data_IF_761232774249
#
_entry.id   IF_761232774249
#
_cell.length_a   1.000
_cell.length_b   1.000
_cell.length_c   1.000
_cell.angle_alpha   90.00
_cell.angle_beta   90.00
_cell.angle_gamma   90.00
#
_symmetry.space_group_name_H-M   'P 1'
#
loop_
_entity.id
_entity.type
_entity.pdbx_description
1 polymer ?
#
# COMPACT_ATOMS: atom_id res chain seq x y z
N UNK A 1 26.25 -31.88 -12.61
CA UNK A 1 25.63 -32.09 -14.21
C UNK A 1 24.16 -32.23 -13.92
N UNK A 2 23.47 -31.33 -14.28
CA UNK A 2 22.14 -31.03 -14.19
C UNK A 2 21.40 -30.58 -15.81
N UNK A 3 20.32 -31.05 -15.92
CA UNK A 3 20.30 -30.70 -17.56
C UNK A 3 19.98 -29.91 -17.88
N UNK A 4 19.77 -29.48 -18.86
CA UNK A 4 19.47 -28.47 -20.30
C UNK A 4 18.13 -28.61 -20.92
N UNK A 5 17.16 -27.99 -20.77
CA UNK A 5 16.01 -28.32 -21.25
C UNK A 5 15.73 -27.59 -22.48
N UNK A 6 15.44 -27.45 -23.43
CA UNK A 6 14.95 -26.33 -24.69
C UNK A 6 13.80 -26.06 -25.16
N UNK A 7 14.05 -24.47 -25.78
CA UNK A 7 13.08 -23.81 -26.81
C UNK A 7 11.67 -24.39 -26.97
N UNK A 8 10.63 -23.75 -26.32
CA UNK A 8 9.61 -23.76 -26.73
C UNK A 8 8.89 -22.78 -27.36
N UNK A 9 9.38 -21.96 -28.84
CA UNK A 9 8.46 -21.05 -29.06
C UNK A 9 7.39 -21.91 -30.40
N UNK A 10 6.15 -21.10 -29.88
CA UNK A 10 4.75 -21.72 -30.61
C UNK A 10 3.77 -20.08 -30.78
N UNK A 11 3.74 -19.27 -31.81
CA UNK A 11 3.11 -18.38 -32.19
C UNK A 11 1.38 -19.21 -33.00
N UNK A 12 0.36 -18.59 -32.47
CA UNK A 12 -0.91 -17.82 -32.96
C UNK A 12 -1.46 -17.79 -32.75
N UNK A 13 -2.27 -16.90 -32.40
CA UNK A 13 -3.74 -15.30 -32.40
C UNK A 13 -4.95 -15.80 -33.04
N UNK A 14 -6.05 -16.23 -32.94
CA UNK A 14 -6.91 -15.49 -32.26
C UNK A 14 -8.16 -15.87 -31.36
N UNK A 15 -8.35 -14.87 -30.48
CA UNK A 15 -10.08 -14.97 -29.89
C UNK A 15 -9.96 -13.41 -30.06
N UNK A 16 -11.26 -13.59 -30.99
CA UNK A 16 -11.76 -12.39 -31.39
C UNK A 16 -12.90 -12.39 -30.22
N UNK A 17 -12.61 -11.81 -29.22
CA UNK A 17 -13.86 -11.17 -28.20
C UNK A 17 -14.58 -10.14 -28.57
N UNK A 18 -15.52 -9.94 -29.16
CA UNK A 18 -16.12 -8.63 -29.50
C UNK A 18 -16.40 -7.78 -28.11
N UNK A 19 -15.65 -7.45 -27.68
CA UNK A 19 -15.59 -6.01 -26.84
C UNK A 19 -16.73 -4.86 -27.25
N UNK A 20 -18.08 -5.03 -27.17
CA UNK A 20 -18.74 -3.46 -27.32
C UNK A 20 -18.00 -2.41 -27.13
N UNK A 21 -17.79 -1.21 -27.51
CA UNK A 21 -17.17 -0.18 -27.40
C UNK A 21 -18.06 0.24 -25.72
N UNK A 22 -17.49 0.18 -24.49
CA UNK A 22 -17.82 0.99 -23.37
C UNK A 22 -17.40 2.92 -24.39
N UNK A 23 -18.15 3.47 -24.33
CA UNK A 23 -18.14 4.61 -24.69
C UNK A 23 -17.11 5.26 -23.72
N UNK A 24 -15.72 5.32 -24.45
CA UNK A 24 -14.43 6.20 -23.68
C UNK A 24 -14.80 7.52 -24.47
N UNK A 25 -15.29 8.06 -22.78
CA UNK A 25 -15.60 9.77 -22.83
C UNK A 25 -13.45 9.98 -23.17
N UNK A 26 -13.48 11.41 -23.41
CA UNK A 26 -11.99 11.87 -24.08
C UNK A 26 -11.26 12.31 -22.77
N UNK A 27 -11.16 11.21 -21.82
CA UNK A 27 -10.65 11.54 -20.44
C UNK A 27 -8.53 11.25 -20.43
N UNK A 28 -8.36 10.57 -21.91
CA UNK A 28 -7.50 10.45 -22.01
C UNK A 28 -6.08 11.44 -22.37
N UNK A 29 -6.98 12.77 -22.96
CA UNK A 29 -6.63 14.66 -23.19
C UNK A 29 -5.85 14.79 -21.81
N UNK A 30 -6.29 14.63 -21.05
CA UNK A 30 -6.20 15.43 -19.68
C UNK A 30 -5.42 15.00 -18.40
N UNK A 31 -5.32 13.38 -18.71
CA UNK A 31 -3.29 12.90 -18.34
C UNK A 31 -2.47 13.60 -18.86
N UNK A 32 -2.71 13.11 -20.51
CA UNK A 32 -1.48 13.52 -20.94
C UNK A 32 -0.99 15.22 -20.21
N UNK A 33 -2.27 16.03 -20.71
CA UNK A 33 -2.19 17.59 -20.17
C UNK A 33 -1.03 17.81 -18.80
N UNK A 34 -1.54 17.13 -17.89
CA UNK A 34 -1.34 17.10 -16.71
C UNK A 34 -0.23 16.43 -16.47
N UNK A 35 0.47 15.71 -17.41
CA UNK A 35 1.81 15.09 -16.97
C UNK A 35 2.97 15.87 -17.85
N UNK A 36 2.36 16.60 -19.11
CA UNK A 36 3.34 18.03 -19.30
C UNK A 36 3.19 19.04 -19.14
N UNK A 37 2.31 19.54 -18.05
CA UNK A 37 2.27 20.64 -16.67
C UNK A 37 3.40 20.44 -16.03
N UNK A 38 3.15 19.02 -15.59
CA UNK A 38 4.10 18.93 -14.48
C UNK A 38 5.54 18.41 -14.55
N UNK A 39 5.52 18.27 -16.00
CA UNK A 39 7.33 18.31 -17.26
C UNK A 39 7.65 19.33 -16.84
N UNK A 40 6.65 20.23 -17.46
CA UNK A 40 7.18 21.78 -17.44
C UNK A 40 7.84 22.51 -16.51
N UNK A 41 6.89 22.43 -15.32
CA UNK A 41 6.68 23.38 -13.92
C UNK A 41 8.50 22.03 -13.28
N UNK A 42 8.38 21.13 -13.18
CA UNK A 42 9.58 20.98 -12.89
C UNK A 42 11.31 21.01 -13.91
N UNK A 43 10.74 21.27 -15.22
CA UNK A 43 11.75 21.84 -15.48
C UNK A 43 12.43 23.47 -15.54
N UNK A 44 11.21 23.91 -15.01
CA UNK A 44 11.38 25.46 -14.31
C UNK A 44 12.07 25.80 -13.36
N UNK A 45 11.45 24.88 -12.11
CA UNK A 45 11.81 24.30 -10.80
C UNK A 45 13.48 23.88 -10.65
N UNK A 46 14.11 23.42 -11.55
CA UNK A 46 15.55 22.80 -11.82
C UNK A 46 16.36 23.86 -11.97
N UNK A 47 15.91 24.85 -12.88
CA UNK A 47 16.61 25.58 -14.00
C UNK A 47 16.75 26.78 -12.39
N UNK A 48 15.47 26.96 -11.54
CA UNK A 48 15.56 28.01 -10.70
C UNK A 48 16.55 27.44 -9.55
N UNK A 49 16.48 26.01 -8.93
CA UNK A 49 17.41 25.41 -8.22
C UNK A 49 18.81 25.32 -8.70
N UNK A 50 19.23 25.35 -9.65
CA UNK A 50 20.70 25.16 -10.49
C UNK A 50 20.89 26.96 -10.36
N UNK A 51 20.27 27.69 -10.58
CA UNK A 51 20.42 29.00 -10.84
C UNK A 51 20.74 29.97 -9.28
N UNK A 52 20.66 29.43 -8.49
CA UNK A 52 20.43 29.56 -6.91
C UNK A 52 22.13 29.79 -6.61
N UNK A 53 23.06 28.88 -7.14
CA UNK A 53 24.67 29.35 -6.70
C UNK A 53 25.02 28.29 -5.62
N UNK A 54 23.97 27.27 -4.58
CA UNK A 54 24.46 26.95 -4.01
C UNK A 54 25.52 25.69 -4.14
N UNK A 55 26.25 25.35 -3.28
CA UNK A 55 27.04 24.28 -3.98
C UNK A 55 26.99 22.79 -3.97
N UNK A 56 25.68 22.43 -3.31
CA UNK A 56 25.15 20.92 -3.69
C UNK A 56 23.59 21.14 -4.59
N UNK A 57 23.76 22.35 -5.04
CA UNK A 57 22.68 22.37 -6.62
C UNK A 57 23.25 21.27 -7.39
N UNK A 58 21.85 20.12 -7.62
CA UNK A 58 21.58 19.25 -8.64
C UNK A 58 22.34 20.10 -9.89
N UNK A 59 22.62 19.02 -11.14
CA UNK A 59 22.65 19.40 -12.19
C UNK A 59 21.31 19.57 -12.69
N UNK A 60 20.58 19.87 -13.62
CA UNK A 60 19.51 20.37 -14.14
C UNK A 60 19.17 18.87 -14.56
N UNK A 61 19.69 18.40 -15.25
CA UNK A 61 19.60 16.79 -15.85
C UNK A 61 19.36 15.92 -14.47
N UNK A 62 20.26 15.99 -12.98
CA UNK A 62 19.95 15.19 -12.36
C UNK A 62 18.77 15.52 -11.51
N UNK A 63 18.14 16.84 -11.52
CA UNK A 63 17.10 17.30 -10.91
C UNK A 63 15.72 16.79 -11.73
N UNK A 64 15.59 16.93 -13.39
CA UNK A 64 14.75 16.08 -13.43
C UNK A 64 14.70 14.75 -13.86
N UNK A 65 15.88 13.95 -13.90
CA UNK A 65 15.52 12.72 -13.22
C UNK A 65 14.89 12.10 -12.00
N UNK A 66 15.14 13.07 -10.96
CA UNK A 66 14.54 12.88 -9.92
C UNK A 66 12.49 13.20 -9.94
N UNK A 67 12.35 14.63 -10.98
CA UNK A 67 10.98 14.15 -11.06
C UNK A 67 9.99 13.59 -11.56
N UNK A 68 10.82 12.74 -12.39
CA UNK A 68 10.45 11.47 -13.49
C UNK A 68 10.06 10.62 -12.36
N UNK A 69 10.62 10.40 -11.48
CA UNK A 69 10.20 9.81 -10.59
C UNK A 69 9.03 10.13 -9.22
N UNK A 70 8.24 11.27 -9.15
CA UNK A 70 7.18 11.34 -8.77
C UNK A 70 5.91 10.83 -9.65
N UNK A 71 5.55 10.53 -10.55
CA UNK A 71 4.33 10.20 -11.59
C UNK A 71 4.43 8.62 -10.81
N UNK A 72 5.72 8.03 -10.84
CA UNK A 72 5.84 6.77 -10.03
C UNK A 72 5.92 6.57 -8.95
N UNK A 73 5.63 7.13 -8.04
CA UNK A 73 5.47 7.04 -6.92
C UNK A 73 3.72 7.58 -6.75
N UNK A 74 3.46 8.42 -7.21
CA UNK A 74 1.85 8.62 -6.97
C UNK A 74 1.22 7.83 -7.86
N UNK A 75 1.64 6.90 -8.62
CA UNK A 75 0.97 6.17 -9.95
C UNK A 75 0.24 7.42 -10.97
N UNK A 76 0.49 8.39 -10.88
CA UNK A 76 0.28 9.75 -11.73
C UNK A 76 -0.95 10.76 -10.99
N UNK A 77 -1.23 10.22 -9.47
CA UNK A 77 -1.99 11.29 -8.81
C UNK A 77 -1.37 12.71 -8.31
N UNK A 78 -1.66 13.23 -8.05
CA UNK A 78 -1.56 14.65 -6.89
C UNK A 78 -0.60 15.83 -8.17
N UNK A 79 -0.17 15.42 -9.59
CA UNK A 79 0.91 15.67 -10.09
C UNK A 79 0.19 17.16 -10.40
N UNK A 80 -1.22 17.35 -10.18
CA UNK A 80 -1.57 19.00 -10.36
C UNK A 80 -1.39 19.99 -9.28
N UNK A 81 -1.19 18.81 -7.86
CA UNK A 81 -0.90 19.50 -6.86
C UNK A 81 0.91 19.94 -6.80
N UNK A 82 1.59 18.66 -7.52
CA UNK A 82 3.03 18.83 -7.79
C UNK A 82 3.44 20.01 -8.38
N UNK A 83 2.60 20.13 -9.81
CA UNK A 83 3.15 20.73 -10.43
C UNK A 83 2.88 22.38 -10.23
N UNK A 84 2.23 22.92 -9.09
CA UNK A 84 1.85 23.72 -8.41
C UNK A 84 2.87 24.51 -7.38
N UNK A 85 3.52 22.94 -6.87
CA UNK A 85 4.32 23.52 -5.92
C UNK A 85 5.46 23.98 -6.33
N UNK A 86 5.92 23.49 -7.65
CA UNK A 86 7.14 23.34 -8.42
C UNK A 86 6.85 24.78 -9.17
N UNK A 87 5.73 25.23 -9.68
CA UNK A 87 5.67 26.66 -10.24
C UNK A 87 5.61 27.83 -9.38
N UNK A 88 5.53 27.70 -7.77
CA UNK A 88 5.38 28.16 -7.01
C UNK A 88 6.98 28.58 -6.69
N UNK A 89 7.37 27.24 -6.14
CA UNK A 89 9.27 26.86 -5.77
C UNK A 89 9.84 27.73 -6.82
N UNK A 90 9.97 27.64 -8.54
CA UNK A 90 10.62 28.27 -9.29
C UNK A 90 10.43 29.75 -9.66
N UNK A 91 8.97 30.38 -9.07
CA UNK A 91 8.91 31.42 -9.15
C UNK A 91 9.84 32.57 -7.77
N UNK A 92 9.80 31.65 -6.78
CA UNK A 92 10.46 32.21 -5.41
C UNK A 92 12.10 32.37 -5.69
N UNK A 93 12.18 33.40 -4.71
CA UNK A 93 14.47 33.06 -4.09
C UNK A 93 14.02 31.75 -3.70
N UNK A 94 15.79 31.00 -4.06
CA UNK A 94 16.83 30.14 -2.84
C UNK A 94 17.70 31.18 -2.25
N UNK A 95 17.72 30.20 -1.08
CA UNK A 95 18.37 29.92 0.07
C UNK A 95 19.49 28.55 0.41
N UNK A 96 20.83 29.00 0.57
CA UNK A 96 21.23 27.54 0.69
C UNK A 96 21.43 27.29 1.94
N UNK A 97 20.73 26.63 2.51
CA UNK A 97 20.56 25.65 3.89
C UNK A 97 21.53 24.68 3.50
N UNK A 98 22.68 24.78 4.65
CA UNK A 98 23.82 23.39 4.83
C UNK A 98 24.00 23.44 3.10
N UNK A 99 24.08 24.08 2.38
CA UNK A 99 24.43 24.16 0.90
C UNK A 99 23.71 23.35 -0.10
N UNK A 100 22.65 22.76 0.37
CA UNK A 100 21.36 23.18 -0.62
C UNK A 100 20.52 23.90 -1.02
N UNK A 101 20.21 24.27 -2.07
CA UNK A 101 19.16 25.31 -2.37
C UNK A 101 17.96 24.74 -2.03
N UNK A 102 17.25 25.86 -1.18
CA UNK A 102 15.89 25.96 -0.21
C UNK A 102 14.94 26.35 -0.79
N UNK A 103 13.54 26.86 -1.44
CA UNK A 103 13.13 27.71 -1.67
C UNK A 103 12.83 28.91 -0.46
N UNK A 104 13.06 30.00 -0.64
CA UNK A 104 12.69 30.93 0.54
C UNK A 104 11.29 31.79 0.64
N UNK A 105 11.02 31.20 1.30
CA UNK A 105 9.28 32.16 2.03
C UNK A 105 8.11 30.97 2.69
N UNK A 106 7.24 31.75 3.14
CA UNK A 106 6.28 31.56 3.59
C UNK A 106 5.07 31.47 2.27
N UNK A 107 5.69 32.04 1.01
CA UNK A 107 4.13 32.32 -0.05
C UNK A 107 3.96 31.14 -0.55
N UNK A 108 4.63 30.26 -0.59
CA UNK A 108 4.11 28.25 -1.25
C UNK A 108 3.47 27.50 -0.28
N UNK A 109 3.48 28.45 1.11
CA UNK A 109 2.82 27.71 1.74
C UNK A 109 1.05 26.79 1.29
N UNK A 110 0.77 27.59 0.83
CA UNK A 110 -0.68 27.14 0.01
C UNK A 110 -0.55 25.75 -0.86
N UNK A 111 0.48 25.59 -1.52
CA UNK A 111 0.82 24.58 -2.78
C UNK A 111 1.30 23.64 -1.48
N UNK A 112 2.14 23.83 -0.81
CA UNK A 112 2.87 22.75 -0.02
C UNK A 112 2.05 22.18 0.51
N UNK A 113 0.33 22.87 1.49
CA UNK A 113 -0.30 22.33 2.07
C UNK A 113 -1.16 21.64 1.20
N UNK A 114 -1.44 22.20 -0.20
CA UNK A 114 -2.44 20.92 -1.28
C UNK A 114 -1.88 19.91 -1.42
N UNK A 115 -0.13 19.96 -2.01
CA UNK A 115 0.35 18.46 -1.90
C UNK A 115 0.62 17.46 -0.92
N UNK A 116 0.39 18.20 0.47
CA UNK A 116 0.47 17.07 1.70
C UNK A 116 -0.81 16.63 1.46
N UNK A 117 -1.98 17.22 1.39
CA UNK A 117 -3.15 17.26 1.55
C UNK A 117 -3.94 15.89 0.69
N UNK A 118 -2.99 16.06 -0.86
CA UNK A 118 -3.19 15.15 -2.19
C UNK A 118 -1.83 13.90 -1.51
N UNK A 119 -0.49 14.18 -1.13
CA UNK A 119 0.21 12.94 -0.44
C UNK A 119 -0.88 12.15 0.07
N UNK A 120 -1.30 13.15 1.48
CA UNK A 120 -2.05 12.28 2.65
C UNK A 120 -3.15 11.16 2.31
N UNK A 121 -3.73 11.46 1.32
CA UNK A 121 -5.02 11.22 0.59
C UNK A 121 -5.06 10.16 -0.39
N UNK A 122 -3.45 10.35 -1.12
CA UNK A 122 -3.13 9.36 -2.18
C UNK A 122 -3.19 7.77 -2.29
N UNK A 123 -2.89 7.21 -1.09
CA UNK A 123 -3.51 6.07 -0.90
C UNK A 123 -5.08 5.21 -1.06
N UNK A 124 -5.46 6.09 -0.27
CA UNK A 124 -7.18 5.85 0.05
C UNK A 124 -7.76 6.35 -1.33
N UNK A 125 -7.05 7.14 -2.20
CA UNK A 125 -7.82 7.37 -3.57
C UNK A 125 -7.23 6.68 -4.36
N UNK A 126 -6.18 5.83 -4.67
CA UNK A 126 -5.61 5.11 -5.58
C UNK A 126 -6.21 3.49 -5.14
N UNK A 127 -6.52 3.28 -3.67
CA UNK A 127 -7.19 2.13 -3.23
C UNK A 127 -9.09 1.96 -3.63
N UNK A 128 -9.70 3.09 -3.18
CA UNK A 128 -11.02 2.94 -4.01
C UNK A 128 -11.36 3.56 -4.95
N UNK A 129 -10.76 3.68 -6.02
CA UNK A 129 -10.32 3.86 -7.44
C UNK A 129 -10.01 2.48 -8.09
N UNK A 130 -9.63 1.63 -7.06
CA UNK A 130 -9.09 0.17 -7.87
C UNK A 130 -10.60 -0.63 -7.21
N UNK A 131 -11.06 -0.17 -6.15
CA UNK A 131 -12.11 -0.98 -5.12
C UNK A 131 -13.37 -0.92 -6.15
N UNK A 132 -13.89 0.06 -6.64
CA UNK A 132 -14.65 0.43 -7.30
C UNK A 132 -14.75 0.33 -8.61
N UNK A 133 -13.84 0.23 -9.29
CA UNK A 133 -13.54 -0.60 -11.08
C UNK A 133 -13.89 -2.24 -10.82
N UNK A 134 -13.31 -2.63 -9.40
CA UNK A 134 -13.49 -4.18 -9.18
C UNK A 134 -14.49 -4.33 -8.59
N UNK A 135 -15.47 -3.68 -8.17
CA UNK A 135 -17.28 -3.75 -7.66
C UNK A 135 -17.11 -3.96 -6.04
N UNK A 136 -16.05 -3.94 -5.32
CA UNK A 136 -15.74 -4.08 -4.09
C UNK A 136 -16.49 -3.38 -3.24
N UNK A 137 -18.57 -3.47 -3.18
CA UNK A 137 -19.20 -3.12 -2.00
C UNK A 137 -18.97 -1.86 -2.16
N UNK A 138 -18.01 -1.16 -2.31
CA UNK A 138 -18.91 0.15 -2.37
C UNK A 138 -19.07 0.94 -3.57
N UNK A 139 -20.45 2.06 -3.34
CA UNK A 139 -21.13 2.27 -3.74
C UNK A 139 -20.49 3.82 -5.07
N UNK A 140 -19.62 4.42 -4.56
CA UNK A 140 -18.63 5.06 -5.39
C UNK A 140 -17.40 5.62 -4.83
N UNK A 141 -16.36 6.00 -5.33
CA UNK A 141 -15.26 6.65 -5.08
C UNK A 141 -15.08 7.34 -3.62
N UNK A 142 -15.93 8.55 -3.74
CA UNK A 142 -16.09 9.50 -2.69
C UNK A 142 -16.44 8.56 -1.14
N UNK A 143 -17.23 7.82 -1.05
CA UNK A 143 -17.50 7.06 -0.02
C UNK A 143 -16.76 6.06 0.42
N UNK A 144 -15.97 5.43 -0.51
CA UNK A 144 -14.71 4.46 -0.32
C UNK A 144 -13.73 5.40 0.49
N UNK A 145 -13.24 6.62 -0.31
CA UNK A 145 -12.23 7.21 0.32
C UNK A 145 -12.73 7.85 1.56
N UNK A 146 -13.85 8.21 2.21
CA UNK A 146 -14.18 8.72 3.47
C UNK A 146 -14.42 8.09 4.35
N UNK A 147 -14.47 6.47 4.14
CA UNK A 147 -14.64 5.52 4.62
C UNK A 147 -12.89 5.32 5.02
N UNK A 148 -12.36 4.87 4.31
CA UNK A 148 -10.72 4.66 4.27
C UNK A 148 -9.85 5.66 4.91
N UNK A 149 -10.32 7.28 5.02
CA UNK A 149 -9.77 8.05 5.61
C UNK A 149 -10.54 7.80 6.96
N UNK A 150 -11.15 7.70 7.22
CA UNK A 150 -11.94 7.47 9.09
C UNK A 150 -11.33 5.97 9.32
N UNK A 151 -10.81 5.55 8.38
CA UNK A 151 -10.35 4.09 9.00
C UNK A 151 -8.57 4.44 9.45
N UNK A 152 -8.07 5.48 8.27
CA UNK A 152 -6.92 5.35 8.52
C UNK A 152 -6.90 6.26 9.60
N UNK A 153 -7.18 7.53 10.14
CA UNK A 153 -7.59 8.27 10.95
C UNK A 153 -7.65 7.59 12.63
N UNK A 154 -8.04 5.86 12.52
CA UNK A 154 -8.25 5.46 13.94
C UNK A 154 -6.94 4.71 14.30
N UNK A 155 -6.07 4.66 13.43
CA UNK A 155 -4.60 4.53 13.82
C UNK A 155 -3.69 5.51 14.15
N UNK A 156 -4.23 7.37 14.16
CA UNK A 156 -3.29 8.31 14.75
C UNK A 156 -2.88 7.84 15.81
N UNK A 157 -2.80 7.32 16.51
CA UNK A 157 -2.41 7.60 18.23
C UNK A 157 -1.34 6.15 18.16
N UNK A 158 -1.33 5.16 16.95
CA UNK A 158 0.26 4.63 16.82
C UNK A 158 0.64 4.65 15.20
N UNK A 159 2.04 5.74 14.99
CA UNK A 159 2.50 5.33 14.35
C UNK A 159 3.48 4.55 13.09
N UNK A 160 2.96 2.97 13.44
CA UNK A 160 3.49 1.96 13.34
C UNK A 160 2.15 1.59 12.34
N UNK A 161 0.86 1.49 13.04
CA UNK A 161 -0.25 0.87 12.27
C UNK A 161 -0.52 1.87 11.20
N UNK A 162 -0.71 2.88 11.73
CA UNK A 162 -0.63 4.16 10.27
C UNK A 162 0.03 3.91 8.92
N UNK A 163 1.56 3.42 9.72
CA UNK A 163 2.69 3.21 8.26
C UNK A 163 1.94 1.64 7.99
N UNK A 164 2.04 0.92 8.50
CA UNK A 164 1.40 -0.20 8.10
C UNK A 164 0.54 -0.63 7.07
N UNK A 165 -0.52 0.62 7.69
CA UNK A 165 -2.05 0.43 7.03
C UNK A 165 -1.79 1.15 5.60
N UNK A 166 -1.40 2.33 5.27
CA UNK A 166 -0.97 3.28 4.26
C UNK A 166 0.27 2.14 3.46
N UNK A 167 0.61 1.43 4.16
CA UNK A 167 1.66 0.43 3.01
C UNK A 167 0.76 -0.47 2.47
N UNK A 168 -0.31 -1.07 2.95
CA UNK A 168 -1.20 -1.96 2.49
C UNK A 168 -2.45 -1.32 1.61
N UNK A 169 -2.76 -0.18 1.45
CA UNK A 169 -4.12 0.58 0.99
C UNK A 169 -2.57 0.95 -0.46
N UNK A 170 -1.72 1.13 -0.63
CA UNK A 170 -0.18 1.04 -1.64
C UNK A 170 -0.49 0.17 -2.27
N UNK A 171 -0.22 -0.76 -1.84
CA UNK A 171 -0.20 -2.62 -2.39
C UNK A 171 -1.20 -2.35 -3.38
N UNK A 172 -2.48 -2.44 -2.44
CA UNK A 172 -3.88 -2.45 -2.87
C UNK A 172 -4.44 -2.06 -4.34
N UNK A 173 -4.10 -0.67 -4.18
CA UNK A 173 -3.96 0.40 -5.19
C UNK A 173 -3.04 -0.11 -6.50
N UNK A 174 -1.65 -0.40 -6.29
CA UNK A 174 -0.79 -0.89 -7.39
C UNK A 174 -1.12 -2.46 -7.97
N UNK A 175 -1.36 -3.22 -6.96
CA UNK A 175 -1.41 -4.51 -7.66
C UNK A 175 -3.12 -4.79 -8.81
N UNK A 176 -4.15 -4.15 -8.03
CA UNK A 176 -5.17 -3.73 -8.38
C UNK A 176 -5.96 -4.79 -7.19
N UNK A 177 -7.16 -3.94 -7.28
CA UNK A 177 -8.19 -4.62 -5.86
C UNK A 177 -8.95 -5.98 -6.86
N UNK A 178 -9.04 -7.26 -5.78
CA UNK A 178 -10.13 -7.74 -6.03
C UNK A 178 -10.73 -8.07 -4.81
N UNK A 179 -12.25 -8.41 -5.09
CA UNK A 179 -13.16 -8.65 -4.03
C UNK A 179 -12.93 -10.12 -3.93
N UNK A 180 -12.65 -10.39 -2.73
CA UNK A 180 -13.05 -11.53 -1.64
C UNK A 180 -14.59 -11.55 -0.90
N UNK A 181 -15.42 -12.32 -0.25
CA UNK A 181 -16.61 -11.93 0.29
C UNK A 181 -17.24 -10.22 0.31
N UNK A 182 -17.22 -9.87 -0.85
CA UNK A 182 -17.57 -8.60 -0.49
C UNK A 182 -16.70 -7.43 -0.03
N UNK A 183 -15.75 -7.74 0.43
CA UNK A 183 -14.04 -7.23 0.70
C UNK A 183 -13.29 -6.81 -0.28
N UNK A 184 -12.73 -5.64 -0.08
CA UNK A 184 -11.22 -5.54 -0.98
C UNK A 184 -10.09 -6.21 -0.58
N UNK A 185 -9.32 -6.90 -1.30
CA UNK A 185 -7.94 -7.71 -0.99
C UNK A 185 -7.28 -7.81 -1.89
N UNK A 186 -5.63 -7.71 -2.23
CA UNK A 186 -5.05 -7.91 -3.62
C UNK A 186 -4.04 -9.09 -3.57
N UNK A 187 -3.84 -10.09 -4.69
CA UNK A 187 -2.97 -11.53 -4.79
C UNK A 187 -1.60 -10.84 -4.85
N UNK A 188 -0.79 -10.63 -3.93
CA UNK A 188 0.72 -10.20 -4.14
C UNK A 188 1.33 -8.73 -2.86
N UNK A 189 -0.43 -8.85 -2.29
CA UNK A 189 -0.54 -7.96 -1.22
C UNK A 189 -0.13 -8.73 0.28
N UNK A 190 0.40 -10.05 0.61
CA UNK A 190 -0.17 -10.58 1.62
C UNK A 190 1.18 -10.35 2.53
N UNK A 191 2.20 -10.18 2.28
CA UNK A 191 3.25 -9.30 3.16
C UNK A 191 2.65 -8.01 4.33
N UNK A 192 1.67 -7.36 3.45
CA UNK A 192 1.36 -6.03 4.04
C UNK A 192 -0.16 -6.68 5.19
N UNK A 193 -0.55 -7.38 4.27
CA UNK A 193 -1.52 -8.02 4.95
C UNK A 193 -1.08 -8.25 6.92
N UNK A 194 -0.47 -9.47 6.52
CA UNK A 194 0.32 -9.66 7.85
C UNK A 194 1.27 -9.05 8.36
N UNK A 195 1.57 -7.66 8.09
CA UNK A 195 2.05 -6.08 8.74
C UNK A 195 0.77 -5.78 9.81
N UNK A 196 0.09 -5.68 8.77
CA UNK A 196 -1.04 -4.37 9.41
C UNK A 196 -1.53 -5.96 10.76
N UNK A 197 -1.88 -6.63 10.84
CA UNK A 197 -2.46 -8.01 11.19
C UNK A 197 -1.19 -8.06 12.65
N UNK A 198 -0.23 -8.18 12.27
CA UNK A 198 1.20 -7.73 13.52
C UNK A 198 0.72 -6.35 14.20
N UNK A 199 0.61 -5.26 13.47
CA UNK A 199 0.18 -3.78 14.40
C UNK A 199 -0.76 -3.84 15.44
N UNK A 200 -1.81 -4.69 14.70
CA UNK A 200 -3.56 -4.79 15.57
C UNK A 200 -3.09 -6.15 16.41
N UNK A 201 -1.88 -6.75 16.52
CA UNK A 201 -1.90 -8.19 17.39
C UNK A 201 -1.15 -7.23 18.84
N UNK A 202 -0.81 -6.25 18.57
CA UNK A 202 -0.20 -5.14 19.96
C UNK A 202 -1.42 -5.25 21.05
N UNK A 203 -2.92 -4.84 20.42
CA UNK A 203 -3.71 -4.65 21.70
C UNK A 203 -4.58 -5.73 21.79
N UNK A 204 -3.97 -6.74 20.95
CA UNK A 204 -4.65 -8.21 21.32
C UNK A 204 -4.39 -9.31 20.23
N UNK A 205 -3.43 -10.48 20.31
CA UNK A 205 -3.28 -11.08 19.00
C UNK A 205 -4.33 -11.62 18.34
N UNK A 206 -5.28 -12.18 18.87
CA UNK A 206 -6.90 -11.93 18.18
C UNK A 206 -7.65 -11.34 17.31
N UNK A 207 -7.07 -9.94 17.22
CA UNK A 207 -7.36 -8.69 16.64
C UNK A 207 -7.06 -8.82 15.57
N UNK A 208 -5.12 -8.59 15.33
CA UNK A 208 -4.67 -8.97 14.52
C UNK A 208 -4.63 -10.10 14.14
N UNK A 209 -4.77 -11.34 14.36
CA UNK A 209 -4.53 -12.46 13.31
C UNK A 209 -6.13 -12.82 12.75
N UNK A 210 -7.01 -12.20 13.49
CA UNK A 210 -8.48 -12.18 12.91
C UNK A 210 -8.56 -11.49 11.67
N UNK A 211 -8.30 -10.24 11.87
CA UNK A 211 -8.02 -9.12 11.10
C UNK A 211 -7.44 -10.10 9.66
N UNK A 212 -5.95 -10.27 10.51
CA UNK A 212 -5.11 -11.33 9.08
C UNK A 212 -6.13 -12.08 8.25
N UNK A 213 -6.87 -13.35 9.22
CA UNK A 213 -7.40 -14.09 8.17
C UNK A 213 -8.44 -14.07 7.42
N UNK A 214 -9.39 -12.43 8.10
CA UNK A 214 -10.82 -12.61 7.12
C UNK A 214 -10.06 -11.68 5.78
N UNK A 215 -9.05 -11.40 5.44
CA UNK A 215 -8.61 -11.04 4.74
C UNK A 215 -7.97 -11.52 3.52
N UNK A 216 -7.81 -12.97 4.15
CA UNK A 216 -7.04 -14.12 3.64
C UNK A 216 -8.40 -14.71 3.06
N UNK A 217 -9.45 -14.25 3.57
CA UNK A 217 -10.85 -15.29 3.05
C UNK A 217 -10.88 -16.68 3.78
N UNK A 218 -9.90 -16.82 5.14
CA UNK A 218 -10.06 -18.02 5.82
C UNK A 218 -11.48 -18.13 6.67
N UNK A 219 -11.93 -16.73 6.72
CA UNK A 219 -13.56 -16.95 7.53
C UNK A 219 -13.63 -16.02 8.71
N UNK A 220 -15.06 -15.49 8.70
CA UNK A 220 -15.17 -14.58 9.86
C UNK A 220 -15.42 -14.81 10.54
N UNK A 221 -14.98 -13.93 11.77
CA UNK A 221 -15.65 -13.30 12.97
C UNK A 221 -14.66 -14.34 14.12
N UNK A 222 -13.53 -14.78 13.80
CA UNK A 222 -12.86 -15.79 14.40
C UNK A 222 -12.07 -15.16 15.94
N UNK A 223 -12.29 -14.18 16.18
CA UNK A 223 -11.90 -13.48 17.29
C UNK A 223 -12.91 -13.92 18.64
N UNK A 224 -14.05 -14.44 18.89
CA UNK A 224 -13.95 -15.21 19.95
C UNK A 224 -13.66 -16.39 20.23
N UNK A 225 -13.43 -17.32 19.02
CA UNK A 225 -13.03 -18.54 18.75
C UNK A 225 -11.80 -18.25 19.54
N UNK A 226 -10.91 -17.44 18.88
CA UNK A 226 -9.16 -17.09 19.48
C UNK A 226 -9.19 -16.99 20.96
N UNK A 227 -10.17 -16.09 21.24
CA UNK A 227 -10.18 -15.28 22.54
C UNK A 227 -10.13 -16.52 23.27
N UNK A 228 -10.96 -17.66 23.02
CA UNK A 228 -11.32 -18.74 24.34
C UNK A 228 -10.26 -19.43 24.20
N UNK A 229 -9.45 -19.56 23.13
CA UNK A 229 -8.19 -20.35 23.33
C UNK A 229 -7.04 -19.73 23.79
N UNK A 230 -7.07 -18.61 23.72
CA UNK A 230 -5.97 -18.11 24.27
C UNK A 230 -6.34 -17.28 26.10
N UNK A 231 -7.22 -17.38 26.51
CA UNK A 231 -7.61 -17.93 27.60
C UNK A 231 -7.73 -19.21 28.22
N UNK A 232 -7.92 -20.52 27.51
CA UNK A 232 -7.21 -21.70 27.87
C UNK A 232 -6.17 -21.35 29.05
N UNK A 233 -6.03 -21.72 30.56
CA UNK A 233 -4.94 -21.63 31.25
C UNK A 233 -4.25 -22.43 30.99
N UNK A 234 -4.46 -23.80 30.32
CA UNK A 234 -3.38 -24.66 30.03
C UNK A 234 -2.24 -24.30 28.72
N UNK A 235 -2.87 -24.46 27.83
CA UNK A 235 -2.63 -24.05 26.95
C UNK A 235 -2.65 -22.65 26.00
N UNK A 236 -3.12 -21.75 26.62
CA UNK A 236 -3.45 -20.32 25.92
C UNK A 236 -2.14 -19.01 25.32
N UNK A 237 -1.29 -19.39 26.53
CA UNK A 237 0.29 -19.28 25.96
C UNK A 237 0.52 -19.55 24.44
N UNK A 238 1.43 -20.85 24.50
CA UNK A 238 1.39 -22.01 23.41
C UNK A 238 0.79 -21.73 21.97
N UNK A 239 -0.72 -21.02 21.97
CA UNK A 239 -1.52 -20.75 20.74
C UNK A 239 -1.46 -18.96 20.88
N UNK A 240 -0.72 -18.25 21.75
CA UNK A 240 -0.50 -16.87 21.57
C UNK A 240 0.59 -16.77 20.44
N UNK A 241 1.78 -17.94 20.92
CA UNK A 241 2.96 -17.92 20.15
C UNK A 241 2.56 -18.70 18.77
N UNK A 242 2.06 -19.61 18.55
CA UNK A 242 1.24 -20.15 17.14
C UNK A 242 0.89 -18.68 16.42
N UNK A 243 -0.14 -17.79 17.10
CA UNK A 243 -0.52 -16.42 16.21
C UNK A 243 0.28 -15.60 16.12
N UNK A 244 1.29 -15.54 17.10
CA UNK A 244 2.42 -14.33 16.49
C UNK A 244 3.08 -14.88 15.42
N UNK A 245 3.23 -16.19 15.51
CA UNK A 245 4.39 -16.60 14.73
C UNK A 245 3.97 -16.61 12.92
N UNK A 246 2.37 -16.82 13.16
CA UNK A 246 1.72 -16.80 11.75
C UNK A 246 1.72 -15.38 11.21
N UNK A 247 1.06 -14.46 11.89
CA UNK A 247 1.70 -12.65 11.89
C UNK A 247 2.70 -12.54 11.33
N UNK A 248 4.34 -12.84 11.80
CA UNK A 248 5.44 -12.81 11.22
C UNK A 248 6.00 -13.45 10.18
N UNK A 249 5.67 -14.67 10.38
CA UNK A 249 5.99 -15.69 8.84
C UNK A 249 5.11 -14.88 7.62
N UNK A 250 6.51 -14.62 6.60
CA UNK A 250 5.79 -13.52 5.50
C UNK A 250 5.56 -14.56 4.05
N UNK A 251 5.85 -15.75 4.09
CA UNK A 251 5.79 -16.94 3.64
C UNK A 251 4.61 -17.97 3.39
N UNK A 252 4.29 -17.03 2.24
CA UNK A 252 2.55 -18.21 1.54
C UNK A 252 1.33 -18.10 2.59
N UNK A 253 1.00 -17.10 3.30
CA UNK A 253 -0.28 -17.40 4.07
C UNK A 253 -1.23 -18.36 3.38
N UNK A 254 -1.98 -19.33 4.02
CA UNK A 254 -3.01 -20.23 3.47
C UNK A 254 -3.84 -20.64 4.34
N UNK A 255 -5.28 -20.65 3.88
CA UNK A 255 -6.10 -21.09 4.59
C UNK A 255 -6.43 -22.99 4.90
N UNK A 256 -6.51 -23.01 6.14
CA UNK A 256 -6.42 -24.68 6.16
C UNK A 256 -7.82 -24.80 7.19
N UNK A 257 -8.94 -25.70 6.90
CA UNK A 257 -9.77 -25.93 7.34
C UNK A 257 -10.57 -24.32 8.21
N UNK A 258 -10.40 -23.16 7.20
CA UNK A 258 -11.08 -22.01 7.91
C UNK A 258 -10.19 -21.14 9.62
N UNK A 259 -8.57 -21.78 8.74
CA UNK A 259 -7.63 -20.65 9.73
C UNK A 259 -6.72 -20.43 9.00
N UNK A 260 -6.70 -19.06 9.66
CA UNK A 260 -5.17 -18.69 8.75
C UNK A 260 -3.72 -19.49 9.02
N UNK A 261 -3.23 -19.80 8.38
CA UNK A 261 -1.50 -21.00 8.89
C UNK A 261 -0.07 -20.35 8.00
N UNK A 262 0.49 -20.41 8.09
CA UNK A 262 1.84 -20.27 7.14
C UNK A 262 2.69 -21.12 7.13
N UNK A 263 2.65 -22.24 6.33
CA UNK A 263 3.69 -23.27 6.22
C UNK A 263 4.58 -23.56 6.75
N UNK A 264 5.33 -24.50 7.12
CA UNK A 264 6.90 -24.49 7.40
C UNK A 264 7.87 -23.57 8.60
N UNK A 265 7.09 -22.38 8.69
CA UNK A 265 7.51 -21.21 9.18
C UNK A 265 7.49 -21.58 11.34
N UNK A 266 5.91 -22.36 11.27
CA UNK A 266 5.58 -22.10 12.62
C UNK A 266 5.10 -23.49 13.28
N UNK A 267 5.54 -24.49 12.97
CA UNK A 267 5.93 -25.62 13.00
C UNK A 267 6.47 -26.25 14.56
N UNK A 268 7.44 -25.63 15.02
CA UNK A 268 8.03 -25.55 16.67
C UNK A 268 6.90 -25.40 17.60
N UNK A 269 6.22 -23.99 17.24
CA UNK A 269 4.96 -23.34 18.24
C UNK A 269 3.82 -24.36 18.16
N UNK A 270 3.53 -24.81 16.41
CA UNK A 270 2.15 -25.64 16.67
C UNK A 270 2.42 -26.71 17.17
N UNK A 271 3.42 -27.67 17.26
CA UNK A 271 3.89 -28.67 17.66
C UNK A 271 4.17 -28.54 19.25
N UNK A 272 4.40 -27.55 20.32
CA UNK A 272 4.09 -27.10 21.70
C UNK A 272 2.95 -26.86 22.21
N UNK A 273 2.04 -26.62 21.30
CA UNK A 273 0.42 -25.94 21.36
C UNK A 273 -0.35 -27.88 21.37
N UNK A 274 0.42 -28.38 20.60
CA UNK A 274 -0.88 -29.64 20.00
C UNK A 274 -0.17 -30.59 21.43
N UNK A 275 1.01 -30.64 21.48
CA UNK A 275 1.45 -31.47 22.97
C UNK A 275 0.97 -30.96 23.81
N UNK A 276 0.71 -29.70 24.03
CA UNK A 276 0.13 -29.17 24.88
C UNK A 276 -1.65 -29.57 25.38
N UNK A 277 -2.37 -29.58 23.96
CA UNK A 277 -3.56 -29.95 23.80
C UNK A 277 -4.02 -31.55 24.35
N UNK A 278 -2.72 -31.95 23.25
CA UNK A 278 -2.96 -33.66 23.91
C UNK A 278 -2.41 -34.23 25.26
N UNK A 279 -2.13 -33.39 26.12
CA UNK A 279 -1.88 -33.27 27.22
C UNK A 279 -0.72 -34.39 27.40
N UNK A 280 0.36 -34.30 26.26
CA UNK A 280 1.66 -34.81 26.57
C UNK A 280 2.84 -33.67 26.48
N UNK A 281 3.03 -33.64 28.11
CA UNK A 281 4.02 -32.58 28.56
C UNK A 281 4.80 -33.55 27.99
N UNK A 282 6.28 -33.04 27.56
CA UNK A 282 8.09 -33.31 27.35
C UNK A 282 8.04 -33.31 28.56
#
# INVERSE_FOLDING_TARGET
MRPIHPFLAALLIPLALTLAPAACGDDESDEAATLEKFESACEDYCVAQAASGCAMSLDAGLCEAGCAYAPMQTNGLCLEEYAASYECAAAGEFQCIMDFPSPVGAECVSEALSLSECIDTINCTSYCESAVAASCGATSADACQSQCEAERVSYDDDAFCRFEYDQLLLCWGREGVTCQNGQAGATGCESEVLSMGECLSWDSVCAGYCWAAERFGCGDGCTADCEAKVADVSCGRDYEYVLECYLRAFDEPACVNGALVVPNDCDYDLDNYDQCVAGTTP
#
